data_IF_470690848867
#
_entry.id   IF_470690848867
#
_cell.length_a   1.000
_cell.length_b   1.000
_cell.length_c   1.000
_cell.angle_alpha   90.00
_cell.angle_beta   90.00
_cell.angle_gamma   90.00
#
_symmetry.space_group_name_H-M   'P 1'
#
loop_
_entity.id
_entity.type
_entity.pdbx_description
1 polymer ?
#
# COMPACT_ATOMS: atom_id res chain seq x y z
N UNK A 1 12.67 -29.28 -51.17
CA UNK A 1 12.51 -28.47 -50.47
C UNK A 1 11.19 -28.81 -49.40
N UNK A 2 11.45 -30.24 -48.09
CA UNK A 2 10.75 -30.90 -47.55
C UNK A 2 10.96 -30.55 -46.10
N UNK A 3 12.19 -29.37 -45.37
CA UNK A 3 12.26 -28.96 -44.62
C UNK A 3 11.98 -27.68 -43.90
N UNK A 4 11.55 -27.24 -45.07
CA UNK A 4 11.38 -25.85 -44.56
C UNK A 4 9.84 -25.38 -44.35
N UNK A 5 8.79 -26.53 -44.75
CA UNK A 5 7.93 -26.29 -43.59
C UNK A 5 7.94 -26.73 -42.47
N UNK A 6 8.89 -26.97 -41.62
CA UNK A 6 8.63 -27.74 -40.24
C UNK A 6 9.82 -26.45 -39.64
N UNK A 7 10.31 -25.80 -40.24
CA UNK A 7 10.77 -24.57 -39.94
C UNK A 7 9.76 -23.52 -39.81
N UNK A 8 9.22 -23.24 -40.61
CA UNK A 8 8.24 -22.14 -40.17
C UNK A 8 7.33 -22.13 -38.96
N UNK A 9 6.62 -23.27 -39.01
CA UNK A 9 5.90 -24.19 -37.85
C UNK A 9 6.46 -24.13 -36.41
N UNK A 10 7.92 -24.27 -36.40
CA UNK A 10 8.69 -24.15 -35.32
C UNK A 10 9.00 -22.58 -34.91
N UNK A 11 9.16 -22.17 -36.10
CA UNK A 11 9.16 -20.61 -35.60
C UNK A 11 8.02 -20.16 -35.30
N UNK A 12 6.66 -20.29 -35.57
CA UNK A 12 5.34 -19.66 -35.58
C UNK A 12 4.70 -19.97 -33.60
N UNK A 13 5.32 -21.38 -33.22
CA UNK A 13 5.33 -21.46 -32.26
C UNK A 13 6.11 -21.36 -31.05
N UNK A 14 7.12 -20.71 -30.92
CA UNK A 14 8.30 -19.76 -30.70
C UNK A 14 7.75 -18.19 -30.46
N UNK A 15 7.42 -17.94 -31.55
CA UNK A 15 6.71 -16.34 -31.52
C UNK A 15 5.21 -16.47 -30.39
N UNK A 16 4.62 -17.37 -30.32
CA UNK A 16 3.82 -17.66 -29.91
C UNK A 16 3.82 -17.78 -28.59
N UNK A 17 4.48 -18.62 -28.20
CA UNK A 17 5.05 -18.91 -26.38
C UNK A 17 6.12 -17.79 -26.03
N UNK A 18 6.45 -17.28 -26.90
CA UNK A 18 7.05 -16.04 -25.94
C UNK A 18 5.76 -14.98 -25.78
N UNK A 19 4.99 -14.49 -26.54
CA UNK A 19 3.79 -13.60 -26.76
C UNK A 19 3.25 -13.96 -24.58
N UNK A 20 3.10 -15.07 -24.93
CA UNK A 20 2.40 -15.69 -23.64
C UNK A 20 3.62 -14.95 -22.26
N UNK A 21 4.79 -15.77 -22.18
CA UNK A 21 5.60 -15.08 -21.30
C UNK A 21 5.89 -13.51 -21.44
N UNK A 22 5.86 -12.54 -22.24
CA UNK A 22 6.14 -11.48 -22.10
C UNK A 22 4.94 -10.43 -21.37
N UNK A 23 3.61 -11.26 -20.91
CA UNK A 23 2.46 -10.67 -20.79
C UNK A 23 2.38 -10.80 -18.84
N UNK A 24 3.57 -11.28 -18.00
CA UNK A 24 3.17 -11.81 -16.77
C UNK A 24 4.37 -10.41 -15.84
N UNK A 25 4.96 -9.66 -16.76
CA UNK A 25 5.95 -8.59 -16.47
C UNK A 25 5.85 -7.15 -16.60
N UNK A 26 4.76 -6.54 -17.22
CA UNK A 26 4.26 -5.33 -17.56
C UNK A 26 3.49 -5.16 -16.24
N UNK A 27 3.92 -4.09 -15.03
CA UNK A 27 2.92 -3.04 -14.35
C UNK A 27 2.48 -3.97 -12.81
N UNK A 28 3.46 -5.09 -12.36
CA UNK A 28 2.46 -4.17 -10.54
C UNK A 28 2.63 -2.66 -10.46
N UNK A 29 1.65 -1.73 -10.48
CA UNK A 29 1.89 -0.70 -10.38
C UNK A 29 2.53 -0.27 -8.47
N UNK A 30 3.98 0.21 -8.90
CA UNK A 30 4.62 0.53 -7.82
C UNK A 30 3.68 1.39 -6.58
N UNK A 31 2.94 0.48 -5.39
CA UNK A 31 2.23 1.03 -4.26
C UNK A 31 3.15 2.59 -4.38
N UNK A 32 2.30 3.89 -4.15
CA UNK A 32 2.84 4.27 -4.09
C UNK A 32 3.65 4.87 -2.55
N UNK A 33 3.01 4.15 -1.61
CA UNK A 33 3.19 4.65 0.14
C UNK A 33 4.42 3.77 0.06
N UNK A 34 4.88 2.66 -0.20
CA UNK A 34 6.36 1.79 -0.66
C UNK A 34 7.72 2.54 -0.54
N UNK A 35 8.15 2.53 0.65
CA UNK A 35 8.90 3.15 0.84
C UNK A 35 9.71 3.87 2.83
N UNK A 36 10.32 4.78 2.79
CA UNK A 36 10.98 5.15 4.15
C UNK A 36 10.32 6.87 3.90
N UNK A 37 9.94 7.08 5.36
CA UNK A 37 8.93 8.27 5.03
C UNK A 37 9.44 8.72 6.38
N UNK A 38 9.73 10.32 6.21
CA UNK A 38 9.76 11.03 7.91
C UNK A 38 9.10 11.68 8.15
N UNK A 39 8.63 11.54 9.49
CA UNK A 39 7.08 12.27 10.58
C UNK A 39 7.38 12.90 11.27
N UNK A 40 9.01 13.37 10.77
CA UNK A 40 9.31 14.59 12.33
C UNK A 40 8.48 15.68 11.88
N UNK A 41 7.23 15.72 12.93
CA UNK A 41 6.87 17.44 13.40
C UNK A 41 8.07 18.17 14.15
N UNK A 42 7.68 19.18 15.15
CA UNK A 42 8.01 19.97 15.87
C UNK A 42 8.39 19.64 17.24
N UNK A 43 7.77 18.18 17.56
CA UNK A 43 8.09 17.61 18.51
C UNK A 43 8.21 16.33 18.83
N UNK A 44 9.45 15.97 17.48
CA UNK A 44 10.41 14.54 17.98
C UNK A 44 10.11 14.01 16.52
N UNK A 45 11.53 13.40 16.37
CA UNK A 45 12.12 12.68 14.66
C UNK A 45 11.02 11.25 15.15
N UNK A 46 9.99 10.84 14.00
CA UNK A 46 9.43 9.61 13.22
C UNK A 46 10.19 9.81 12.33
N UNK A 47 9.94 7.87 11.82
CA UNK A 47 10.00 7.08 10.86
C UNK A 47 9.13 6.29 10.63
N UNK A 48 8.38 6.29 9.27
CA UNK A 48 7.87 5.07 8.81
C UNK A 48 8.64 4.58 7.60
N UNK A 49 8.14 2.97 7.88
CA UNK A 49 8.73 2.51 6.77
C UNK A 49 7.64 1.42 6.26
N UNK A 50 6.68 1.43 5.17
CA UNK A 50 6.32 0.24 4.76
C UNK A 50 6.90 -0.21 3.55
N UNK A 51 6.74 -1.62 3.48
CA UNK A 51 7.37 -2.41 2.57
C UNK A 51 6.01 -3.22 1.75
N UNK A 52 6.19 -3.89 0.44
CA UNK A 52 5.15 -5.30 0.54
C UNK A 52 4.22 -6.00 1.28
N UNK A 53 5.23 -6.22 2.49
CA UNK A 53 4.52 -6.86 3.79
C UNK A 53 4.66 -6.70 4.84
N UNK A 54 4.88 -5.57 5.13
CA UNK A 54 5.38 -4.97 6.46
C UNK A 54 5.27 -3.18 6.61
N UNK A 55 4.39 -3.15 8.19
CA UNK A 55 4.97 -1.53 8.53
C UNK A 55 5.48 -1.25 9.72
N UNK A 56 6.44 -0.26 9.56
CA UNK A 56 7.31 -0.49 10.76
C UNK A 56 7.18 1.19 11.42
N UNK A 57 7.08 1.44 12.44
CA UNK A 57 6.94 2.71 13.08
C UNK A 57 7.98 3.06 13.98
N UNK A 58 8.76 4.32 13.58
CA UNK A 58 10.15 4.57 14.30
C UNK A 58 9.90 5.59 15.24
N UNK A 59 9.85 6.32 16.61
CA UNK A 59 9.89 7.16 17.48
C UNK A 59 11.06 7.35 18.08
N UNK A 60 11.63 8.45 17.87
CA UNK A 60 13.01 8.92 18.33
C UNK A 60 13.97 8.19 18.22
N UNK A 61 14.41 7.33 16.69
CA UNK A 61 14.80 6.34 16.24
C UNK A 61 14.98 4.99 16.62
N UNK A 62 13.99 5.00 18.10
CA UNK A 62 13.54 3.58 17.91
C UNK A 62 12.53 2.79 17.54
N UNK A 63 12.08 1.38 17.09
CA UNK A 63 10.90 0.91 16.74
C UNK A 63 10.40 0.32 17.59
N UNK A 64 9.14 1.60 17.47
CA UNK A 64 7.84 1.38 18.27
C UNK A 64 6.97 0.13 18.10
N UNK A 65 6.43 -0.29 17.00
CA UNK A 65 5.94 -1.03 16.79
C UNK A 65 5.94 -1.65 14.92
N UNK A 66 5.18 -2.68 14.71
CA UNK A 66 5.49 -3.79 13.76
C UNK A 66 4.21 -4.15 13.11
N UNK A 67 3.52 -4.03 12.10
CA UNK A 67 2.35 -4.67 11.74
C UNK A 67 2.63 -5.62 10.37
N UNK A 68 1.75 -6.26 10.13
CA UNK A 68 1.67 -7.27 8.73
C UNK A 68 1.03 -6.20 7.49
N UNK A 69 1.15 -5.81 6.52
CA UNK A 69 0.53 -5.55 5.60
C UNK A 69 -0.47 -6.85 5.49
N UNK A 70 -1.41 -7.17 5.23
CA UNK A 70 -2.59 -8.38 4.46
C UNK A 70 -3.34 -7.82 3.31
N UNK A 71 -3.62 -6.46 2.47
CA UNK A 71 -3.98 -6.13 1.61
C UNK A 71 -3.20 -4.46 1.36
N UNK A 72 -2.91 -3.93 -0.05
CA UNK A 72 -2.82 -2.67 -0.56
C UNK A 72 -2.99 -2.66 -1.86
N UNK A 73 -3.57 -1.09 -2.16
CA UNK A 73 -4.11 -1.02 -3.02
C UNK A 73 -4.12 0.84 -3.49
N UNK A 74 -3.81 1.04 -4.46
CA UNK A 74 -3.59 2.40 -5.26
C UNK A 74 -4.79 3.17 -5.62
N UNK A 75 -6.17 3.00 -5.14
CA UNK A 75 -7.04 2.90 -5.46
C UNK A 75 -7.73 4.48 -5.50
N UNK A 76 -8.17 4.74 -6.88
CA UNK A 76 -8.23 6.22 -7.66
C UNK A 76 -6.86 7.20 -6.87
N UNK A 77 -5.89 6.75 -6.79
CA UNK A 77 -4.38 7.18 -6.20
C UNK A 77 -4.51 8.28 -7.71
N UNK A 78 -4.77 8.08 -9.02
CA UNK A 78 -4.66 8.78 -10.21
C UNK A 78 -6.04 9.46 -10.86
N UNK A 79 -7.06 9.36 -10.26
CA UNK A 79 -8.71 9.17 -10.51
C UNK A 79 -8.82 10.93 -10.53
N UNK A 80 -8.82 11.32 -11.84
CA UNK A 80 -9.38 12.93 -11.84
C UNK A 80 -10.83 13.02 -11.41
N UNK A 81 -11.32 13.66 -10.82
CA UNK A 81 -12.72 13.76 -10.46
C UNK A 81 -13.75 12.74 -9.25
N UNK A 82 -13.21 13.03 -8.33
CA UNK A 82 -14.45 12.80 -7.10
C UNK A 82 -14.38 13.48 -6.20
N UNK A 83 -15.11 13.98 -5.37
CA UNK A 83 -15.48 14.88 -4.48
C UNK A 83 -14.91 14.20 -2.53
N UNK A 84 -14.01 13.37 -2.82
CA UNK A 84 -13.15 12.45 -1.98
C UNK A 84 -11.78 12.84 -2.12
N UNK A 85 -11.72 12.92 -2.93
CA UNK A 85 -9.77 13.08 -3.48
C UNK A 85 -9.06 12.04 -3.30
N UNK A 86 -7.84 12.01 -4.15
CA UNK A 86 -7.18 11.22 -4.65
C UNK A 86 -6.63 10.49 -3.54
N UNK A 87 -6.40 8.98 -3.44
CA UNK A 87 -6.05 8.32 -2.32
C UNK A 87 -5.56 7.00 -2.61
N UNK A 88 -5.24 5.77 -1.84
CA UNK A 88 -4.81 4.59 -1.91
C UNK A 88 -4.52 4.31 -0.48
N UNK A 89 -4.92 2.56 -0.68
CA UNK A 89 -5.05 2.02 1.01
C UNK A 89 -3.98 0.99 1.14
N UNK A 90 -3.58 0.81 3.10
CA UNK A 90 -3.50 -0.68 3.03
C UNK A 90 -4.12 -1.29 4.21
N UNK A 91 -4.29 -2.43 4.21
CA UNK A 91 -5.20 -3.35 5.35
C UNK A 91 -4.16 -3.99 6.14
N UNK A 92 -3.50 -3.37 7.22
CA UNK A 92 -2.97 -3.92 8.47
C UNK A 92 -3.27 -4.38 9.82
N UNK A 93 -2.29 -5.62 10.05
CA UNK A 93 -2.44 -6.65 11.08
C UNK A 93 -1.70 -6.41 12.33
N UNK A 94 -2.21 -5.85 13.26
CA UNK A 94 -1.05 -5.86 14.41
C UNK A 94 -1.15 -7.63 15.18
N UNK A 95 0.13 -8.37 14.77
CA UNK A 95 0.37 -9.80 15.20
C UNK A 95 0.92 -9.27 16.86
N UNK A 96 1.53 -8.37 17.16
CA UNK A 96 2.04 -7.66 18.42
C UNK A 96 1.56 -6.11 18.73
N UNK A 97 0.77 -6.02 19.85
CA UNK A 97 0.51 -4.66 19.94
C UNK A 97 1.07 -3.88 20.43
N UNK A 98 1.34 -2.53 20.27
CA UNK A 98 2.28 -2.11 20.76
C UNK A 98 1.68 -1.33 22.55
N UNK A 99 2.62 -1.53 22.90
CA UNK A 99 2.94 -1.22 24.38
C UNK A 99 1.55 -0.09 25.07
N UNK A 100 1.24 1.10 24.55
CA UNK A 100 0.52 1.58 24.44
C UNK A 100 -1.28 1.52 24.36
N UNK A 101 -1.55 0.12 23.59
CA UNK A 101 -2.24 -0.37 23.02
C UNK A 101 -2.50 -1.67 22.87
N UNK A 102 -3.11 -2.83 23.89
CA UNK A 102 -3.20 -4.14 23.76
C UNK A 102 -4.24 -4.38 23.23
N UNK A 103 -5.27 -3.97 23.07
CA UNK A 103 -6.49 -4.17 22.72
C UNK A 103 -6.77 -4.77 21.18
N UNK A 104 -5.40 -4.29 20.22
CA UNK A 104 -5.65 -4.53 18.89
C UNK A 104 -5.22 -5.72 18.45
N UNK A 105 -4.70 -6.33 19.33
CA UNK A 105 -4.20 -7.74 18.90
C UNK A 105 -5.14 -8.13 17.83
N UNK A 106 -4.55 -9.06 16.92
CA UNK A 106 -4.94 -9.76 15.82
C UNK A 106 -5.87 -8.32 14.80
N UNK A 107 -6.36 -7.44 15.57
CA UNK A 107 -7.71 -6.56 14.80
C UNK A 107 -6.63 -5.99 13.14
N UNK A 108 -8.01 -5.54 12.22
CA UNK A 108 -7.05 -4.95 11.11
C UNK A 108 -7.60 -3.60 11.13
N UNK A 109 -6.75 -2.56 10.78
CA UNK A 109 -6.52 -1.36 10.51
C UNK A 109 -6.53 -1.01 9.34
N UNK A 110 -6.92 0.12 9.05
CA UNK A 110 -7.12 0.51 7.68
C UNK A 110 -6.26 1.81 7.71
N UNK A 111 -5.19 2.13 6.72
CA UNK A 111 -3.85 3.27 6.26
C UNK A 111 -4.57 3.54 5.28
N UNK A 112 -4.60 5.16 4.82
CA UNK A 112 -5.22 5.87 3.56
C UNK A 112 -3.82 6.56 3.69
N UNK A 113 -3.32 7.04 2.56
CA UNK A 113 -3.02 8.10 2.13
C UNK A 113 -2.73 8.78 0.77
N UNK A 114 -2.79 10.09 0.24
CA UNK A 114 -3.05 10.84 -0.68
C UNK A 114 -1.83 11.51 -0.64
N UNK A 115 -1.62 11.81 -2.32
CA UNK A 115 -0.28 12.66 -2.40
C UNK A 115 -0.77 14.28 -2.13
N UNK A 116 0.00 14.99 -2.24
CA UNK A 116 -0.42 16.82 -2.73
C UNK A 116 0.13 16.86 -3.98
N UNK A 117 -0.37 17.37 -4.52
CA UNK A 117 -0.39 17.63 -6.09
C UNK A 117 1.03 17.99 -6.54
N UNK A 118 1.87 18.89 -5.99
CA UNK A 118 2.49 19.50 -5.83
C UNK A 118 3.95 19.44 -5.25
N UNK A 119 4.64 18.14 -4.82
CA UNK A 119 5.26 17.41 -3.76
C UNK A 119 5.75 16.47 -3.54
N UNK A 120 6.68 16.15 -3.10
CA UNK A 120 7.22 14.63 -2.53
C UNK A 120 6.16 14.31 -1.34
N UNK A 121 5.55 15.01 -0.39
CA UNK A 121 4.81 15.02 0.58
C UNK A 121 3.51 14.69 0.33
N UNK A 122 3.13 13.16 1.12
CA UNK A 122 2.21 12.24 1.51
C UNK A 122 1.66 12.33 2.33
N UNK A 123 0.06 13.11 2.31
CA UNK A 123 -0.99 13.19 3.82
C UNK A 123 -1.34 11.59 3.78
N UNK A 124 -1.05 10.98 5.07
CA UNK A 124 -1.21 9.72 4.95
C UNK A 124 -2.18 9.81 6.93
N UNK A 125 -3.45 9.09 6.26
CA UNK A 125 -4.73 9.32 7.63
C UNK A 125 -4.76 7.65 7.78
N UNK A 126 -5.00 7.42 9.38
CA UNK A 126 -4.88 6.10 10.01
C UNK A 126 -5.61 5.81 10.49
N UNK A 127 -6.69 5.17 10.43
CA UNK A 127 -8.09 4.60 11.01
C UNK A 127 -8.61 4.26 12.52
N UNK A 128 -8.63 5.34 13.16
CA UNK A 128 -8.84 4.77 14.71
C UNK A 128 -9.97 5.34 15.35
N UNK A 129 -11.33 4.51 15.35
CA UNK A 129 -12.73 4.75 15.78
C UNK A 129 -13.12 3.38 16.44
N UNK A 130 -12.98 2.49 15.12
CA UNK A 130 -13.11 1.10 15.40
C UNK A 130 -12.31 0.71 14.93
N UNK A 131 -12.03 -0.86 15.24
CA UNK A 131 -10.96 -1.94 14.57
C UNK A 131 -11.76 -3.03 13.62
N UNK A 132 -11.67 -3.50 12.78
CA UNK A 132 -12.25 -4.52 12.25
C UNK A 132 -11.54 -5.87 12.69
N UNK A 133 -13.01 -7.06 12.65
CA UNK A 133 -12.15 -8.35 13.12
C UNK A 133 -11.67 -8.97 12.03
N UNK A 134 -12.14 -8.48 10.50
CA UNK A 134 -11.65 -9.54 9.46
C UNK A 134 -11.14 -8.45 8.27
N UNK A 135 -9.94 -8.80 7.64
CA UNK A 135 -9.57 -8.32 6.57
C UNK A 135 -10.51 -8.11 5.68
N UNK A 136 -11.43 -8.54 5.03
CA UNK A 136 -12.69 -8.42 3.75
C UNK A 136 -12.96 -7.20 4.56
N UNK A 137 -13.98 -7.00 5.99
CA UNK A 137 -14.22 -5.94 6.78
C UNK A 137 -13.71 -4.24 6.56
N UNK A 138 -11.66 -4.51 6.54
CA UNK A 138 -11.21 -3.24 6.06
C UNK A 138 -11.43 -2.98 5.31
N UNK A 139 -11.16 -4.55 4.17
CA UNK A 139 -11.08 -3.84 2.87
C UNK A 139 -12.83 -2.67 2.10
N UNK A 140 -13.84 -3.23 2.43
CA UNK A 140 -14.67 -2.61 2.49
C UNK A 140 -14.93 -1.47 3.00
N UNK A 141 -14.43 -0.91 4.68
CA UNK A 141 -14.73 -0.16 5.05
C UNK A 141 -13.62 1.01 4.34
N UNK A 142 -12.46 0.28 4.30
CA UNK A 142 -11.41 1.04 3.24
C UNK A 142 -12.30 1.96 1.76
N UNK A 143 -12.88 1.54 1.03
CA UNK A 143 -13.06 1.86 0.34
C UNK A 143 -14.84 2.52 0.59
N UNK A 144 -15.52 2.16 1.51
CA UNK A 144 -16.88 2.73 1.92
C UNK A 144 -17.05 4.36 2.67
N UNK A 145 -16.04 4.29 3.63
CA UNK A 145 -16.45 5.15 4.39
C UNK A 145 -15.74 6.60 4.17
N UNK A 146 -16.53 8.15 3.59
CA UNK A 146 -16.44 8.88 3.31
C UNK A 146 -15.97 9.53 5.05
N UNK A 147 -15.18 10.15 5.49
CA UNK A 147 -14.68 10.85 6.54
C UNK A 147 -14.67 10.42 7.62
N UNK A 148 -13.96 8.55 7.44
CA UNK A 148 -14.12 7.85 9.35
C UNK A 148 -12.53 7.69 9.70
N UNK A 149 -11.72 8.17 9.02
CA UNK A 149 -10.32 7.76 9.28
C UNK A 149 -10.28 8.78 10.05
N UNK A 150 -9.57 8.81 11.31
CA UNK A 150 -9.19 9.75 12.15
C UNK A 150 -7.77 11.05 11.79
N UNK A 151 -6.90 10.95 12.22
CA UNK A 151 -5.42 11.55 12.44
C UNK A 151 -4.82 11.45 11.11
N UNK A 152 -4.65 12.74 10.79
CA UNK A 152 -3.70 12.77 9.39
C UNK A 152 -2.26 13.26 10.04
N UNK A 153 -1.44 12.80 8.99
CA UNK A 153 -0.03 13.22 9.23
C UNK A 153 0.51 13.05 8.36
N UNK A 154 0.88 14.57 8.09
CA UNK A 154 1.43 14.86 6.68
C UNK A 154 3.27 14.25 6.53
N UNK A 155 3.66 13.18 5.80
CA UNK A 155 5.04 12.61 5.32
C UNK A 155 5.73 13.14 4.62
N UNK A 156 6.97 13.18 4.75
CA UNK A 156 7.91 13.38 3.39
C UNK A 156 8.46 12.24 2.94
N UNK A 157 8.92 11.93 1.86
CA UNK A 157 9.75 10.62 1.56
C UNK A 157 11.04 11.13 1.20
N UNK A 158 11.59 9.97 2.52
CA UNK A 158 13.27 9.87 2.56
C UNK A 158 14.10 9.83 0.97
#
# INVERSE_FOLDING_TARGET
MKNLKHLSLFLMVLLVMTGFMSCELIGKDDIAIIGEWDTTSDSGSGRIIFTDSSYENYYNGELSYTAKIVHSDNYNWNGEESGEGYYGYLVIQFDNPPSWNTTIENKFVVLRWKNFIEGTSMDYSEGYLEYFDTADEAIEGATAANGFFGTYTTVSKL
#
